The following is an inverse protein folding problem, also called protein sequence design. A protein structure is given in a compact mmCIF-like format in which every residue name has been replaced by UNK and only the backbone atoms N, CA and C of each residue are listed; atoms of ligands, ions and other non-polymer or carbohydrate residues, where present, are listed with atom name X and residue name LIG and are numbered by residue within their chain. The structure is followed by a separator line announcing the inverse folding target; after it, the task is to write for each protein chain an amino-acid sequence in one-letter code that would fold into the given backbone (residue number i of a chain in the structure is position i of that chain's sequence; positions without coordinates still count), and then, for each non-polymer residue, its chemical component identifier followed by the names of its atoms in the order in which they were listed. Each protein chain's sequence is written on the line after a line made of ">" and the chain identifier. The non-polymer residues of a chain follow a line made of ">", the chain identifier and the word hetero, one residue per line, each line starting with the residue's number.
data_IF_649761490841
#
_entry.id   IF_649761490841
#
_cell.length_a   1.000
_cell.length_b   1.000
_cell.length_c   1.000
_cell.angle_alpha   90.00
_cell.angle_beta   90.00
_cell.angle_gamma   90.00
#
_symmetry.space_group_name_H-M   'P 1'
#
loop_
_entity.id
_entity.type
_entity.pdbx_description
1 polymer ?
#
# COMPACT_ATOMS: atom_id res chain seq x y z
N UNK A 1 -26.01 10.98 -2.98
CA UNK A 1 -24.64 10.86 -2.00
C UNK A 1 -24.66 12.21 -1.83
N UNK A 2 -24.81 12.61 -0.16
CA UNK A 2 -24.23 13.38 0.68
C UNK A 2 -22.96 14.26 -0.48
N UNK A 3 -23.48 15.77 -0.64
CA UNK A 3 -22.45 16.63 -1.04
C UNK A 3 -21.26 17.08 0.21
N UNK A 4 -19.82 16.46 -0.79
CA UNK A 4 -19.02 16.22 0.07
C UNK A 4 -18.63 16.82 1.21
N UNK A 5 -17.69 16.18 2.27
CA UNK A 5 -17.40 16.60 3.46
C UNK A 5 -16.33 17.96 3.13
N UNK A 6 -16.56 19.10 3.88
CA UNK A 6 -15.62 20.36 3.86
C UNK A 6 -14.47 20.42 4.49
N UNK A 7 -14.14 19.07 4.83
CA UNK A 7 -12.92 18.79 5.53
C UNK A 7 -11.74 18.08 4.46
N UNK A 8 -12.83 17.85 3.56
CA UNK A 8 -11.75 17.19 2.45
C UNK A 8 -11.99 17.66 1.21
N UNK A 9 -10.45 18.10 0.72
CA UNK A 9 -10.63 18.22 -1.02
C UNK A 9 -10.21 17.00 -1.36
N UNK A 10 -10.83 17.68 -2.93
CA UNK A 10 -10.58 16.19 -3.84
C UNK A 10 -9.76 16.91 -5.44
N UNK A 11 -8.42 16.50 -5.23
CA UNK A 11 -7.26 17.10 -6.00
C UNK A 11 -7.21 15.80 -6.97
N UNK A 12 -7.74 15.80 -8.68
CA UNK A 12 -7.82 14.97 -9.83
C UNK A 12 -6.51 15.92 -10.63
N UNK A 13 -5.36 14.84 -10.81
CA UNK A 13 -4.76 15.25 -11.76
C UNK A 13 -4.74 13.97 -12.62
N UNK A 14 -5.14 14.97 -14.18
CA UNK A 14 -5.14 13.87 -15.54
C UNK A 14 -3.94 13.76 -15.84
N UNK A 15 -3.53 12.97 -16.36
CA UNK A 15 -2.20 12.03 -17.07
C UNK A 15 -2.28 12.64 -18.49
N UNK A 16 -2.95 13.08 -19.02
CA UNK A 16 -3.46 13.26 -20.57
C UNK A 16 -4.05 12.63 -20.71
N UNK A 17 -5.34 11.96 -20.45
CA UNK A 17 -6.31 11.14 -20.77
C UNK A 17 -7.03 11.08 -22.22
N UNK A 18 -7.21 10.26 -23.10
CA UNK A 18 -7.60 9.99 -24.32
C UNK A 18 -8.42 9.69 -24.43
N UNK A 19 -9.72 9.66 -23.55
CA UNK A 19 -11.24 9.11 -23.33
C UNK A 19 -12.30 10.04 -22.69
N UNK A 20 -12.90 9.67 -22.01
CA UNK A 20 -14.20 10.30 -21.94
C UNK A 20 -13.59 10.81 -20.18
N UNK A 21 -12.40 10.57 -19.50
CA UNK A 21 -12.25 11.08 -18.40
C UNK A 21 -12.40 12.49 -17.88
N UNK A 22 -12.07 13.65 -18.47
CA UNK A 22 -12.32 14.96 -18.56
C UNK A 22 -14.00 14.85 -18.58
N UNK A 23 -14.79 14.57 -19.88
CA UNK A 23 -16.18 14.41 -19.48
C UNK A 23 -16.67 14.13 -18.14
N UNK A 24 -15.96 13.26 -17.97
CA UNK A 24 -16.48 12.57 -16.50
C UNK A 24 -16.64 13.12 -15.62
N UNK A 25 -15.10 14.01 -15.31
CA UNK A 25 -15.19 15.04 -14.24
C UNK A 25 -15.74 16.30 -13.99
N UNK A 26 -15.83 16.54 -15.32
CA UNK A 26 -16.63 17.94 -15.37
C UNK A 26 -17.92 17.89 -15.08
N UNK A 27 -18.60 16.63 -15.72
CA UNK A 27 -19.62 16.40 -14.95
C UNK A 27 -20.06 16.32 -13.53
N UNK A 28 -18.81 16.10 -12.63
CA UNK A 28 -18.84 16.12 -11.19
C UNK A 28 -18.76 17.53 -10.52
N UNK A 29 -17.89 18.18 -11.02
CA UNK A 29 -18.03 19.67 -11.09
C UNK A 29 -19.19 20.56 -11.09
N UNK A 30 -20.16 20.04 -12.53
CA UNK A 30 -20.81 20.60 -12.79
C UNK A 30 -21.95 20.35 -12.02
N UNK A 31 -22.19 19.41 -10.83
CA UNK A 31 -23.19 18.89 -10.06
C UNK A 31 -22.72 19.27 -8.90
N UNK A 32 -21.52 20.14 -8.96
CA UNK A 32 -21.39 21.05 -7.71
C UNK A 32 -20.58 20.29 -6.63
N UNK A 33 -19.63 19.19 -6.89
CA UNK A 33 -18.21 18.60 -6.30
C UNK A 33 -17.42 19.01 -6.25
N UNK A 34 -16.76 19.24 -5.21
CA UNK A 34 -15.26 20.48 -4.83
C UNK A 34 -14.04 19.35 -5.23
N UNK A 35 -14.24 19.56 -6.51
CA UNK A 35 -13.11 18.84 -7.79
C UNK A 35 -12.34 19.85 -7.63
N UNK A 36 -10.82 19.78 -7.27
CA UNK A 36 -9.67 20.72 -8.07
C UNK A 36 -9.30 19.87 -8.76
N UNK A 37 -9.61 20.29 -10.81
CA UNK A 37 -9.12 19.63 -11.55
C UNK A 37 -7.77 20.00 -12.54
N UNK A 38 -6.86 19.09 -12.74
CA UNK A 38 -6.26 19.52 -13.49
C UNK A 38 -5.49 18.47 -13.93
N UNK A 39 -5.20 19.28 -15.62
CA UNK A 39 -4.96 18.01 -16.64
C UNK A 39 -3.54 18.71 -17.29
N UNK A 40 -2.81 17.61 -17.43
CA UNK A 40 -1.43 17.87 -17.96
C UNK A 40 -1.54 17.60 -19.37
N UNK A 41 -0.56 18.69 -20.20
CA UNK A 41 -0.49 18.81 -21.71
C UNK A 41 0.08 17.67 -22.34
N UNK A 42 0.58 16.57 -21.28
CA UNK A 42 1.57 15.15 -21.81
C UNK A 42 1.30 14.08 -20.77
N UNK A 43 1.33 12.83 -21.56
CA UNK A 43 1.76 11.83 -20.46
C UNK A 43 3.28 12.33 -19.29
N UNK A 44 3.25 13.01 -18.21
CA UNK A 44 4.43 13.08 -17.35
C UNK A 44 5.01 11.76 -16.83
N UNK A 45 4.42 10.57 -16.84
CA UNK A 45 4.47 9.11 -16.10
C UNK A 45 3.53 9.59 -14.71
N UNK A 46 3.39 8.21 -14.13
CA UNK A 46 2.44 7.91 -12.52
C UNK A 46 3.83 8.47 -11.72
N UNK A 47 4.80 8.39 -11.80
CA UNK A 47 5.77 9.33 -10.05
C UNK A 47 5.74 10.56 -10.58
N UNK A 48 5.43 11.43 -11.10
CA UNK A 48 6.04 12.76 -11.76
C UNK A 48 4.27 13.45 -11.50
N UNK A 49 3.52 12.56 -12.10
CA UNK A 49 1.71 12.54 -11.44
C UNK A 49 1.12 12.54 -10.05
N UNK A 50 2.11 11.68 -9.45
CA UNK A 50 1.80 11.61 -8.00
C UNK A 50 2.56 12.40 -6.98
N UNK A 51 4.09 12.84 -7.55
CA UNK A 51 4.62 14.00 -6.69
C UNK A 51 3.78 15.17 -7.24
N UNK A 52 3.18 15.62 -8.35
CA UNK A 52 2.32 16.77 -8.90
C UNK A 52 1.31 16.51 -7.41
N UNK A 53 0.22 15.51 -7.66
CA UNK A 53 -0.78 15.69 -6.35
C UNK A 53 -0.26 16.30 -4.82
N UNK A 54 0.59 15.27 -4.72
CA UNK A 54 1.31 15.21 -3.57
C UNK A 54 1.66 17.02 -2.91
N UNK A 55 2.68 17.46 -3.96
CA UNK A 55 3.22 18.80 -4.04
C UNK A 55 2.13 19.54 -4.02
N UNK A 56 0.80 19.61 -5.21
CA UNK A 56 -0.09 20.63 -4.92
C UNK A 56 -1.54 20.63 -3.45
N UNK A 57 -1.37 19.25 -2.86
CA UNK A 57 -2.59 19.32 -1.76
C UNK A 57 -2.27 19.78 -0.82
N UNK A 58 -3.49 20.59 -0.37
CA UNK A 58 -3.04 21.89 1.04
C UNK A 58 -3.62 21.11 2.15
N UNK A 59 -4.02 20.10 2.40
CA UNK A 59 -4.59 19.43 3.30
C UNK A 59 -3.51 18.35 4.57
N UNK A 60 -3.50 18.80 5.24
CA UNK A 60 -2.27 17.98 6.82
C UNK A 60 -2.13 16.64 6.38
N UNK A 61 -3.20 15.89 5.86
CA UNK A 61 -2.91 14.50 5.78
C UNK A 61 -3.52 14.41 4.11
N UNK A 62 -2.85 13.33 3.19
CA UNK A 62 -2.75 13.39 2.16
C UNK A 62 -2.80 11.91 1.47
N UNK A 63 -3.97 11.39 0.94
CA UNK A 63 -4.42 9.89 0.38
C UNK A 63 -3.75 9.96 -1.33
N UNK A 64 -2.68 9.74 -1.71
CA UNK A 64 -3.09 9.38 -3.38
C UNK A 64 -3.45 8.10 -3.22
N UNK A 65 -4.59 8.33 -4.39
CA UNK A 65 -5.60 6.91 -4.20
C UNK A 65 -5.44 6.88 -6.23
N UNK A 66 -5.21 5.60 -6.45
CA UNK A 66 -5.44 5.29 -7.67
C UNK A 66 -6.75 5.20 -8.28
N UNK A 67 -7.20 5.74 -9.60
CA UNK A 67 -8.47 5.92 -9.83
C UNK A 67 -9.17 4.50 -10.45
N UNK A 68 -8.58 3.77 -10.25
CA UNK A 68 -9.09 2.12 -10.07
C UNK A 68 -9.15 1.57 -9.15
N UNK A 69 -9.03 2.30 -7.78
CA UNK A 69 -9.24 1.88 -6.53
C UNK A 69 -11.09 2.59 -6.19
N UNK A 70 -11.26 2.13 -5.12
CA UNK A 70 -12.53 2.55 -4.24
C UNK A 70 -12.39 2.84 -3.18
N UNK A 71 -12.39 3.75 -2.37
CA UNK A 71 -12.81 3.83 -1.26
C UNK A 71 -14.39 3.26 -0.92
N UNK A 72 -14.42 2.47 0.07
CA UNK A 72 -15.72 1.97 0.38
C UNK A 72 -16.80 2.90 0.93
N UNK A 73 -17.94 2.62 1.21
CA UNK A 73 -18.65 3.63 1.67
C UNK A 73 -18.49 3.71 3.16
N UNK A 74 -18.42 5.20 3.76
CA UNK A 74 -18.04 5.88 4.95
C UNK A 74 -16.48 5.37 5.32
N UNK A 75 -16.15 5.47 4.33
CA UNK A 75 -14.14 5.30 4.54
C UNK A 75 -13.70 6.39 4.85
N UNK A 76 -14.21 7.73 4.39
CA UNK A 76 -13.38 9.03 4.39
C UNK A 76 -13.90 9.65 5.90
N UNK A 77 -14.95 9.34 6.21
CA UNK A 77 -15.71 9.75 7.48
C UNK A 77 -14.95 9.16 8.57
N UNK A 78 -14.62 7.87 8.47
CA UNK A 78 -13.51 6.83 9.42
C UNK A 78 -12.40 7.48 9.53
N UNK A 79 -11.77 7.79 8.28
CA UNK A 79 -10.01 8.06 7.94
C UNK A 79 -10.47 9.71 9.35
N UNK A 80 -11.37 10.24 8.75
CA UNK A 80 -11.54 11.60 9.75
C UNK A 80 -11.56 11.82 11.22
N UNK A 81 -12.43 10.50 11.56
CA UNK A 81 -12.57 10.22 12.94
C UNK A 81 -11.16 9.71 13.43
N UNK A 82 -10.70 9.14 12.62
CA UNK A 82 -8.82 8.99 13.22
C UNK A 82 -7.88 10.18 13.32
N UNK A 83 -7.83 10.84 12.30
CA UNK A 83 -7.36 11.78 12.33
C UNK A 83 -7.51 12.73 13.29
N UNK A 84 -8.81 13.08 13.55
CA UNK A 84 -9.01 14.06 14.46
C UNK A 84 -8.80 13.94 15.64
N UNK A 85 -8.70 12.44 16.47
CA UNK A 85 -7.81 11.80 17.60
C UNK A 85 -6.65 12.27 17.91
N UNK A 86 -5.28 12.45 16.77
CA UNK A 86 -4.54 13.09 17.30
C UNK A 86 -3.29 13.30 16.15
N UNK A 87 -2.01 13.04 16.02
CA UNK A 87 -1.19 13.40 15.11
C UNK A 87 -0.66 12.16 14.71
N UNK A 88 -1.07 11.79 13.64
CA UNK A 88 0.14 10.59 13.14
C UNK A 88 0.78 10.54 12.04
N UNK A 89 1.82 9.52 11.75
CA UNK A 89 2.58 9.75 10.60
C UNK A 89 1.98 8.84 9.42
N UNK A 90 1.80 7.82 9.62
CA UNK A 90 0.90 7.16 8.88
C UNK A 90 -0.89 6.86 8.97
N UNK A 91 -1.13 6.55 8.18
CA UNK A 91 -2.50 5.78 8.80
C UNK A 91 -2.79 4.87 7.24
N UNK A 92 -2.27 3.62 7.69
CA UNK A 92 -2.48 2.60 6.72
C UNK A 92 -3.82 2.20 6.90
N UNK A 93 -4.11 2.11 5.60
CA UNK A 93 -5.61 1.44 5.18
C UNK A 93 -5.92 -0.11 4.89
N UNK A 94 -6.79 -1.08 5.45
CA UNK A 94 -6.49 -2.19 4.92
C UNK A 94 -7.38 -2.49 3.58
N UNK A 95 -6.84 -3.38 2.66
CA UNK A 95 -7.36 -3.30 1.46
C UNK A 95 -7.63 -4.58 1.17
N UNK A 96 -8.57 -4.94 0.14
CA UNK A 96 -8.72 -6.05 -0.57
C UNK A 96 -8.80 -6.32 -1.81
N UNK A 97 -8.39 -7.15 -2.74
CA UNK A 97 -8.54 -7.19 -4.30
C UNK A 97 -9.79 -7.15 -4.50
N UNK A 98 -10.26 -6.55 -5.92
CA UNK A 98 -11.53 -7.16 -6.84
C UNK A 98 -11.34 -7.15 -8.46
N UNK A 99 -11.66 -7.70 -9.19
CA UNK A 99 -11.32 -8.23 -10.14
C UNK A 99 -12.72 -7.06 -11.36
N UNK A 100 -13.82 -8.08 -10.80
CA UNK A 100 -15.57 -7.38 -11.96
C UNK A 100 -15.93 -7.00 -10.69
N UNK A 101 -16.41 -6.98 -9.73
CA UNK A 101 -17.52 -6.33 -8.69
C UNK A 101 -17.14 -6.27 -7.23
N UNK A 102 -16.45 -5.58 -7.19
CA UNK A 102 -15.88 -4.95 -5.51
C UNK A 102 -17.00 -5.28 -4.09
N UNK A 103 -18.35 -5.25 -4.89
CA UNK A 103 -19.44 -5.31 -3.49
C UNK A 103 -19.27 -6.93 -3.36
N UNK A 104 -19.86 -7.90 -4.82
CA UNK A 104 -19.55 -9.41 -4.35
C UNK A 104 -18.30 -10.10 -4.14
N UNK A 105 -17.17 -9.27 -4.72
CA UNK A 105 -15.76 -9.96 -4.30
C UNK A 105 -15.32 -9.13 -2.68
N UNK A 106 -15.93 -8.73 -1.78
CA UNK A 106 -15.72 -8.41 -0.87
C UNK A 106 -15.42 -9.70 0.04
N UNK A 107 -14.53 -10.00 0.79
CA UNK A 107 -13.62 -11.35 1.85
C UNK A 107 -15.27 -11.44 2.75
N UNK A 108 -16.01 -12.08 2.55
CA UNK A 108 -17.02 -12.54 3.52
C UNK A 108 -16.37 -13.03 4.89
N UNK A 109 -16.96 -12.90 5.78
CA UNK A 109 -16.25 -13.26 7.45
C UNK A 109 -15.02 -12.48 7.86
N UNK A 110 -15.16 -11.51 7.20
CA UNK A 110 -13.38 -10.63 7.92
C UNK A 110 -14.47 -9.12 8.23
N UNK A 111 -15.25 -9.02 8.13
CA UNK A 111 -16.01 -7.97 8.25
C UNK A 111 -16.24 -7.77 10.24
N UNK A 112 -16.26 -8.58 10.79
CA UNK A 112 -15.88 -8.09 12.33
C UNK A 112 -14.50 -7.60 12.97
N UNK A 113 -14.11 -7.26 12.44
CA UNK A 113 -12.32 -6.72 12.52
C UNK A 113 -12.56 -5.47 12.01
N UNK A 114 -13.31 -4.38 13.57
CA UNK A 114 -13.13 -3.21 13.48
C UNK A 114 -12.46 -1.87 14.15
N UNK A 115 -12.43 -1.12 13.89
CA UNK A 115 -11.71 0.15 14.78
C UNK A 115 -10.20 -0.35 13.97
N UNK A 116 -9.03 -0.23 14.70
CA UNK A 116 -7.58 0.29 14.29
C UNK A 116 -7.01 0.06 15.60
N UNK A 117 -5.40 -0.38 15.49
CA UNK A 117 -4.20 -0.31 16.26
C UNK A 117 -3.39 0.72 16.06
N UNK A 118 -3.15 1.31 16.84
CA UNK A 118 -2.42 3.06 17.27
C UNK A 118 -0.84 1.60 17.26
N UNK A 119 0.04 2.13 16.81
CA UNK A 119 1.27 1.73 16.85
C UNK A 119 2.33 3.07 17.69
N UNK A 120 3.10 3.09 18.42
CA UNK A 120 3.96 4.16 19.67
C UNK A 120 5.34 3.54 19.17
N UNK A 121 5.46 2.57 18.73
CA UNK A 121 6.67 1.53 18.30
C UNK A 121 6.87 1.39 17.01
N UNK A 122 8.17 1.72 16.54
CA UNK A 122 8.21 1.41 14.25
C UNK A 122 8.07 -0.24 14.35
N UNK A 123 8.72 -0.84 15.01
CA UNK A 123 9.19 -2.31 14.88
C UNK A 123 7.82 -3.05 14.56
N UNK A 124 6.94 -2.68 15.33
CA UNK A 124 5.49 -3.33 15.77
C UNK A 124 4.84 -3.12 14.45
N UNK A 125 4.50 -1.95 14.00
CA UNK A 125 4.17 -0.77 13.09
C UNK A 125 4.54 -1.60 11.72
N UNK A 126 5.70 -1.66 11.20
CA UNK A 126 6.41 -2.12 10.06
C UNK A 126 6.27 -3.91 9.88
N UNK A 127 6.19 -4.48 10.88
CA UNK A 127 5.95 -6.02 11.37
C UNK A 127 4.20 -6.12 10.79
N UNK A 128 3.24 -5.35 11.23
CA UNK A 128 1.98 -5.32 10.59
C UNK A 128 1.98 -5.18 9.04
N UNK A 129 2.19 -3.97 9.00
CA UNK A 129 2.16 -2.64 7.73
C UNK A 129 2.98 -3.62 6.36
N UNK A 130 4.23 -3.47 6.84
CA UNK A 130 5.28 -4.24 6.32
C UNK A 130 5.16 -3.90 4.33
N UNK A 131 5.41 -4.38 3.49
CA UNK A 131 5.87 -4.03 2.15
C UNK A 131 4.05 -3.10 1.53
N UNK A 132 3.04 -3.45 2.07
CA UNK A 132 1.76 -2.64 1.93
C UNK A 132 1.75 -1.05 1.79
N UNK A 133 3.03 -0.82 2.55
CA UNK A 133 4.00 0.66 2.43
C UNK A 133 4.15 0.83 0.35
N UNK A 134 4.21 0.10 -0.04
CA UNK A 134 4.30 0.23 -1.05
C UNK A 134 3.06 0.08 -2.40
N UNK A 135 2.02 0.23 -1.76
CA UNK A 135 0.73 0.23 -2.16
C UNK A 135 0.45 1.59 -2.40
N UNK A 136 -0.01 2.61 -2.57
CA UNK A 136 0.08 4.15 -2.67
C UNK A 136 -1.35 4.34 -2.16
N UNK A 137 -2.79 3.50 -2.71
CA UNK A 137 -4.08 3.85 -1.95
C UNK A 137 -4.27 3.54 -1.11
N UNK A 138 -3.57 3.08 0.35
CA UNK A 138 -3.81 2.35 1.55
C UNK A 138 -3.29 3.58 2.29
N UNK A 139 -1.76 4.35 2.24
CA UNK A 139 -1.12 4.93 2.52
C UNK A 139 -1.54 6.50 3.16
N UNK A 140 -2.24 6.94 4.02
CA UNK A 140 -2.79 8.51 4.27
C UNK A 140 -1.62 9.08 4.99
N UNK A 141 -1.14 9.76 4.85
CA UNK A 141 0.53 10.56 4.85
C UNK A 141 -0.16 11.80 5.69
N UNK A 142 0.77 12.03 6.96
CA UNK A 142 0.68 13.34 7.50
C UNK A 142 1.94 14.28 6.67
N UNK A 143 1.53 14.86 6.07
CA UNK A 143 2.19 16.10 5.00
C UNK A 143 3.50 17.05 5.90
N UNK A 144 2.60 17.49 6.91
CA UNK A 144 3.13 18.27 7.96
C UNK A 144 4.40 17.45 8.48
N UNK A 145 4.96 16.63 8.61
CA UNK A 145 6.31 15.45 9.21
C UNK A 145 6.87 15.06 7.80
N UNK A 146 6.61 15.13 6.63
CA UNK A 146 7.52 15.54 5.51
C UNK A 146 8.52 16.29 5.70
N UNK A 147 9.77 16.01 5.86
CA UNK A 147 10.95 16.85 5.87
C UNK A 147 11.07 18.05 4.90
N UNK A 148 11.31 18.89 5.06
CA UNK A 148 10.90 20.20 4.05
C UNK A 148 12.56 19.79 3.05
N UNK A 149 13.85 19.53 3.66
CA UNK A 149 14.95 19.25 3.01
C UNK A 149 14.57 18.17 2.21
N UNK A 150 13.83 16.96 2.50
CA UNK A 150 13.92 15.73 1.56
C UNK A 150 13.30 16.63 0.29
N UNK A 151 14.49 16.14 -0.92
CA UNK A 151 13.79 16.48 -2.11
C UNK A 151 13.20 15.03 -2.79
N UNK A 152 12.21 15.23 -2.95
CA UNK A 152 11.30 14.18 -3.52
C UNK A 152 11.55 14.06 -4.62
N UNK A 153 12.15 14.51 -5.89
CA UNK A 153 12.45 14.56 -6.90
C UNK A 153 13.40 13.34 -7.36
N UNK A 154 13.94 13.14 -6.03
CA UNK A 154 15.44 12.24 -6.44
C UNK A 154 14.75 10.47 -6.66
N UNK A 155 13.60 10.40 -5.95
CA UNK A 155 12.52 9.30 -5.59
C UNK A 155 11.87 8.88 -7.08
N UNK A 156 11.86 10.07 -8.04
CA UNK A 156 11.13 9.62 -9.59
C UNK A 156 12.29 8.33 -10.23
N UNK A 157 11.14 7.95 -11.59
CA UNK A 157 11.63 6.90 -11.86
C UNK A 157 11.68 5.77 -11.10
N UNK A 158 11.47 5.51 -10.18
CA UNK A 158 11.64 4.34 -8.91
C UNK A 158 10.51 3.71 -8.98
N UNK A 159 9.24 4.02 -9.40
CA UNK A 159 7.70 3.50 -9.86
C UNK A 159 7.01 3.27 -8.17
N UNK A 160 8.08 3.88 -7.13
CA UNK A 160 8.00 4.26 -6.09
C UNK A 160 7.88 5.30 -4.81
N UNK A 161 7.90 6.33 -6.31
CA UNK A 161 7.86 7.58 -5.28
C UNK A 161 7.42 8.22 -4.36
N UNK A 162 6.42 7.57 -3.64
CA UNK A 162 5.75 7.62 -2.64
C UNK A 162 6.03 7.47 -1.52
N UNK A 163 7.06 6.35 -1.68
CA UNK A 163 8.43 5.50 -0.63
C UNK A 163 8.62 7.21 0.16
N UNK A 164 8.99 7.75 -0.84
CA UNK A 164 9.63 9.09 -0.11
C UNK A 164 9.19 10.16 1.05
N UNK A 165 7.78 10.49 0.80
CA UNK A 165 7.01 11.31 1.33
C UNK A 165 6.84 9.92 2.99
N UNK A 166 6.16 9.18 2.42
CA UNK A 166 5.51 7.79 3.29
C UNK A 166 6.73 8.04 4.55
N UNK A 167 8.16 7.33 3.93
CA UNK A 167 8.98 6.94 5.06
C UNK A 167 9.65 8.21 5.83
N UNK A 168 9.45 9.51 5.14
CA UNK A 168 9.47 10.88 5.96
C UNK A 168 8.51 11.17 7.03
N UNK A 169 7.56 10.44 6.71
CA UNK A 169 6.05 11.17 7.53
C UNK A 169 6.40 10.13 8.56
N UNK A 170 6.69 8.55 8.44
CA UNK A 170 6.65 7.41 9.20
C UNK A 170 7.63 7.98 10.54
N UNK A 171 9.12 8.17 9.70
CA UNK A 171 10.10 8.23 10.63
C UNK A 171 10.38 9.29 11.85
N UNK A 172 9.42 10.73 10.97
CA UNK A 172 9.16 11.71 11.83
C UNK A 172 7.90 11.55 13.09
N UNK A 173 7.28 10.99 13.32
CA UNK A 173 6.04 10.54 14.00
C UNK A 173 6.48 9.34 15.11
N UNK A 174 6.16 10.21 16.30
CA UNK A 174 6.59 8.63 17.59
C UNK A 174 4.72 8.12 17.20
N UNK A 175 3.66 7.96 16.62
CA UNK A 175 2.15 7.30 16.22
C UNK A 175 1.89 7.13 15.03
N UNK A 176 1.87 5.61 14.61
CA UNK A 176 1.25 5.55 13.46
C UNK A 176 -0.27 4.39 13.60
N UNK A 177 -0.92 4.10 12.58
CA UNK A 177 -2.32 3.43 12.55
C UNK A 177 -2.33 2.48 11.59
N UNK A 178 -2.67 1.48 11.81
CA UNK A 178 -3.15 0.27 11.11
C UNK A 178 -4.47 0.09 11.43
N UNK A 179 -5.50 0.87 10.41
CA UNK A 179 -7.32 0.44 9.81
C UNK A 179 -7.15 -1.07 10.10
N UNK A 180 -8.04 -1.83 11.02
CA UNK A 180 -8.53 -2.87 10.97
C UNK A 180 -9.62 -3.39 9.65
N UNK A 181 -10.33 -2.54 9.40
CA UNK A 181 -11.49 -2.76 8.75
C UNK A 181 -11.08 -2.56 6.97
N UNK A 182 -11.69 -3.35 6.03
CA UNK A 182 -11.38 -3.03 4.45
C UNK A 182 -12.34 -1.61 4.40
N UNK A 183 -11.30 -0.61 4.20
CA UNK A 183 -11.92 0.85 3.67
C UNK A 183 -11.33 0.93 1.79
N UNK A 184 -10.60 -0.05 1.42
CA UNK A 184 -10.07 0.05 0.26
C UNK A 184 -10.28 -0.76 -0.54
N UNK A 185 -11.35 -1.19 -1.65
CA UNK A 185 -11.15 -2.17 -2.46
C UNK A 185 -10.23 -1.91 -3.64
N UNK A 186 -9.24 -2.52 -4.50
CA UNK A 186 -8.34 -2.32 -5.03
C UNK A 186 -8.65 -3.06 -6.36
N UNK A 187 -8.39 -2.48 -7.33
CA UNK A 187 -8.67 -3.33 -8.51
C UNK A 187 -7.41 -4.08 -8.88
N UNK A 188 -7.81 -5.33 -9.25
CA UNK A 188 -6.56 -6.26 -9.23
C UNK A 188 -6.27 -6.73 -11.12
N UNK A 189 -5.17 -6.89 -11.45
CA UNK A 189 -4.33 -6.75 -12.95
C UNK A 189 -5.28 -5.95 -14.10
N UNK A 190 -4.70 -4.82 -13.57
CA UNK A 190 -5.04 -3.57 -14.30
C UNK A 190 -3.54 -2.77 -14.39
N UNK A 191 -2.68 -2.95 -13.65
CA UNK A 191 -1.51 -2.12 -13.25
C UNK A 191 -0.51 -3.01 -13.99
N UNK A 192 0.13 -2.75 -14.68
CA UNK A 192 0.90 -3.49 -15.34
C UNK A 192 2.22 -2.41 -16.35
N UNK A 193 3.09 -3.45 -16.82
CA UNK A 193 4.39 -2.61 -17.82
C UNK A 193 5.37 -1.88 -17.14
N UNK A 194 5.68 -2.70 -16.12
CA UNK A 194 6.94 -2.32 -15.24
C UNK A 194 8.13 -4.01 -15.11
N UNK A 195 8.96 -3.65 -14.26
CA UNK A 195 9.73 -4.47 -14.08
C UNK A 195 9.77 -4.72 -12.57
N UNK A 196 9.46 -5.97 -12.32
CA UNK A 196 8.99 -6.20 -11.30
C UNK A 196 9.88 -6.62 -9.93
N UNK A 197 11.07 -7.18 -10.88
CA UNK A 197 12.02 -7.15 -9.73
C UNK A 197 13.00 -5.95 -9.45
N UNK A 198 12.75 -5.41 -10.59
CA UNK A 198 13.69 -4.37 -10.54
C UNK A 198 13.02 -3.25 -9.64
N UNK A 199 11.92 -2.80 -9.71
CA UNK A 199 11.04 -1.70 -8.72
C UNK A 199 11.28 -2.27 -7.31
N UNK A 200 10.97 -3.42 -7.06
CA UNK A 200 10.37 -4.02 -5.74
C UNK A 200 11.94 -3.99 -4.88
N UNK A 201 12.45 -4.75 -6.01
CA UNK A 201 14.09 -5.10 -5.24
C UNK A 201 15.20 -4.06 -5.51
N UNK A 202 15.18 -3.66 -6.32
CA UNK A 202 16.38 -2.94 -6.56
C UNK A 202 16.09 -1.30 -5.92
N UNK A 203 14.85 -0.65 -6.94
CA UNK A 203 14.59 0.30 -6.28
C UNK A 203 13.99 0.78 -4.91
N UNK A 204 13.06 -0.41 -4.75
CA UNK A 204 12.77 -0.29 -2.89
C UNK A 204 14.44 0.05 -2.26
N UNK A 205 15.37 -1.22 -2.34
CA UNK A 205 16.41 -1.01 -1.40
C UNK A 205 17.21 0.34 -2.06
N UNK A 206 17.54 1.34 -3.02
CA UNK A 206 18.06 2.29 -3.26
C UNK A 206 16.97 3.58 -2.48
N UNK A 207 15.76 3.36 -2.17
CA UNK A 207 14.97 3.98 -1.16
C UNK A 207 15.17 4.06 0.00
N UNK A 208 15.45 3.05 0.05
CA UNK A 208 15.80 2.35 1.62
C UNK A 208 17.94 2.78 2.19
N UNK A 209 18.43 2.43 1.08
CA UNK A 209 19.80 2.71 1.42
C UNK A 209 19.87 4.39 1.64
N UNK A 210 19.00 5.56 0.70
CA UNK A 210 19.07 6.93 0.89
C UNK A 210 18.54 7.38 2.24
N UNK A 211 17.42 6.75 2.96
CA UNK A 211 17.02 6.90 4.27
C UNK A 211 18.24 6.24 5.24
N UNK A 212 18.71 4.92 5.22
CA UNK A 212 20.00 4.66 6.08
C UNK A 212 21.01 5.66 6.08
N UNK A 213 21.57 6.00 4.85
CA UNK A 213 22.46 6.51 4.62
C UNK A 213 22.91 8.46 5.26
N UNK A 214 21.90 8.85 4.85
CA UNK A 214 21.73 10.42 4.80
C UNK A 214 20.75 10.56 5.42
N UNK A 215 19.71 9.83 6.09
CA UNK A 215 19.24 10.37 7.52
C UNK A 215 19.09 9.42 8.63
N UNK A 216 20.13 8.92 8.49
CA UNK A 216 20.47 8.03 9.50
C UNK A 216 19.59 7.01 10.43
N UNK A 217 18.79 6.37 9.60
CA UNK A 217 17.15 5.61 9.90
C UNK A 217 18.33 4.19 10.25
N UNK A 218 17.52 3.42 11.10
CA UNK A 218 18.42 2.49 11.49
C UNK A 218 17.75 1.47 10.97
N UNK A 219 18.88 0.70 9.84
CA UNK A 219 18.72 -0.57 8.82
C UNK A 219 17.76 -1.55 9.50
N UNK A 220 17.04 -1.85 10.27
CA UNK A 220 16.96 -2.92 10.95
C UNK A 220 15.03 -2.45 10.37
N UNK A 221 14.76 -1.36 10.25
CA UNK A 221 13.18 -1.19 9.93
C UNK A 221 13.27 -1.75 8.56
N UNK A 222 14.69 -1.55 7.57
CA UNK A 222 13.98 -2.18 6.29
C UNK A 222 14.03 -3.79 5.90
N UNK A 223 15.01 -4.27 7.24
CA UNK A 223 14.97 -5.37 6.93
C UNK A 223 13.76 -6.23 7.28
N UNK A 224 13.04 -5.52 8.21
CA UNK A 224 11.25 -6.04 8.63
C UNK A 224 10.76 -6.46 6.90
N UNK A 225 10.81 -4.87 6.36
CA UNK A 225 9.87 -4.78 5.29
C UNK A 225 10.34 -6.30 4.44
N UNK A 226 12.44 -6.01 4.10
CA UNK A 226 12.74 -7.09 3.18
C UNK A 226 12.17 -8.72 3.46
N UNK A 227 12.76 -8.94 4.85
CA UNK A 227 12.13 -10.37 5.18
C UNK A 227 10.70 -10.45 4.54
N UNK A 228 10.13 -9.70 4.69
CA UNK A 228 8.25 -10.20 4.41
C UNK A 228 7.86 -10.58 3.15
N UNK A 229 8.99 -9.27 1.99
CA UNK A 229 8.88 -9.42 0.73
C UNK A 229 9.38 -10.74 0.11
N UNK A 230 10.47 -11.09 0.76
CA UNK A 230 11.04 -12.20 0.42
C UNK A 230 10.43 -13.59 1.03
N UNK A 231 9.56 -13.28 1.89
CA UNK A 231 8.92 -14.40 2.59
C UNK A 231 7.28 -14.80 1.50
N UNK A 232 6.76 -13.59 1.07
CA UNK A 232 5.45 -13.44 0.93
C UNK A 232 5.02 -13.02 -0.34
N UNK A 233 5.56 -11.35 -1.01
CA UNK A 233 5.45 -10.48 -2.15
C UNK A 233 6.56 -11.19 -3.28
N UNK A 234 7.50 -11.85 -3.36
CA UNK A 234 8.32 -12.12 -4.42
C UNK A 234 8.20 -13.49 -5.16
N UNK A 235 7.86 -14.42 -3.82
CA UNK A 235 7.23 -15.86 -4.42
C UNK A 235 6.00 -15.56 -5.54
N UNK A 236 5.21 -15.27 -4.32
CA UNK A 236 3.40 -15.12 -4.98
C UNK A 236 3.87 -14.47 -6.42
N UNK A 237 4.48 -13.24 -6.32
CA UNK A 237 4.28 -12.41 -7.68
C UNK A 237 5.02 -13.16 -9.16
N UNK A 238 6.37 -13.72 -8.64
CA UNK A 238 6.97 -14.38 -9.60
C UNK A 238 6.62 -15.14 -9.89
N UNK A 239 5.69 -16.21 -9.25
CA UNK A 239 5.04 -17.21 -9.97
C UNK A 239 3.97 -16.87 -10.61
N UNK A 240 3.22 -15.51 -10.33
CA UNK A 240 1.78 -15.11 -10.79
C UNK A 240 2.65 -14.69 -12.53
N UNK A 241 3.53 -13.68 -12.38
CA UNK A 241 4.18 -13.36 -13.55
C UNK A 241 4.54 -14.71 -14.33
N UNK A 242 5.27 -15.76 -14.19
CA UNK A 242 5.72 -17.12 -14.67
C UNK A 242 4.34 -17.92 -15.16
N UNK A 243 3.16 -17.26 -14.97
CA UNK A 243 1.65 -17.88 -14.93
C UNK A 243 0.82 -17.03 -15.83
N UNK A 244 1.34 -15.93 -16.17
CA UNK A 244 0.57 -14.90 -16.97
C UNK A 244 -0.20 -14.35 -16.61
N UNK A 245 -0.41 -14.02 -15.73
CA UNK A 245 -1.73 -13.73 -14.67
C UNK A 245 -1.24 -12.12 -14.34
N UNK A 246 0.04 -11.84 -14.25
CA UNK A 246 0.35 -10.03 -13.96
C UNK A 246 0.64 -9.59 -15.35
N UNK A 247 0.44 -8.54 -15.57
CA UNK A 247 1.27 -7.62 -16.88
C UNK A 247 2.88 -7.00 -16.19
N UNK A 248 3.41 -8.01 -16.31
CA UNK A 248 4.89 -7.39 -16.12
C UNK A 248 5.82 -7.64 -17.38
N UNK A 249 6.98 -6.78 -17.22
CA UNK A 249 7.99 -6.55 -18.57
C UNK A 249 9.10 -8.26 -18.08
N UNK A 250 9.30 -8.80 -18.68
CA UNK A 250 10.44 -9.98 -19.02
C UNK A 250 11.33 -9.43 -18.17
N UNK A 251 12.19 -9.92 -16.96
CA UNK A 251 13.27 -9.87 -16.46
C UNK A 251 14.28 -11.30 -15.95
N UNK A 252 15.04 -11.21 -15.17
CA UNK A 252 15.76 -12.38 -14.62
C UNK A 252 15.59 -12.08 -13.33
N UNK A 253 14.63 -13.09 -12.45
CA UNK A 253 14.36 -12.68 -11.10
C UNK A 253 15.62 -13.31 -10.42
N UNK A 254 16.47 -14.19 -10.96
CA UNK A 254 17.54 -14.61 -10.37
C UNK A 254 18.81 -13.91 -10.18
N UNK A 255 19.12 -13.11 -11.28
CA UNK A 255 20.14 -12.29 -11.54
C UNK A 255 19.90 -10.74 -10.53
N UNK A 256 19.20 -10.69 -10.89
CA UNK A 256 17.93 -9.22 -9.74
C UNK A 256 18.01 -9.81 -8.55
N UNK A 257 17.53 -10.36 -7.96
CA UNK A 257 17.22 -10.61 -6.17
C UNK A 257 18.96 -11.07 -5.94
N UNK A 258 19.43 -12.02 -6.27
CA UNK A 258 20.27 -12.84 -5.60
C UNK A 258 21.22 -11.76 -4.92
N UNK A 259 22.14 -10.71 -5.72
CA UNK A 259 23.63 -10.10 -5.10
C UNK A 259 22.35 -8.94 -4.04
N UNK A 260 21.46 -9.13 -3.77
CA UNK A 260 20.37 -8.26 -3.24
C UNK A 260 19.98 -9.02 -1.90
N UNK A 261 19.97 -10.16 -1.89
CA UNK A 261 19.28 -10.81 -0.91
C UNK A 261 20.05 -12.36 -0.83
N UNK A 262 21.02 -12.93 -1.31
CA UNK A 262 21.48 -14.17 -0.61
C UNK A 262 21.94 -14.36 0.27
N UNK A 263 22.13 -13.42 1.03
CA UNK A 263 22.61 -13.20 2.84
C UNK A 263 20.61 -13.90 3.42
N UNK A 264 20.02 -13.41 3.24
CA UNK A 264 18.34 -13.75 3.66
C UNK A 264 17.84 -14.86 3.69
N UNK A 265 18.13 -16.23 4.40
CA UNK A 265 17.74 -17.28 4.69
C UNK A 265 16.16 -17.53 3.76
N UNK A 266 15.29 -16.39 4.33
CA UNK A 266 13.62 -16.32 2.77
C UNK A 266 14.37 -16.53 1.62
N UNK A 267 15.04 -15.95 1.00
CA UNK A 267 15.34 -15.78 0.13
C UNK A 267 15.25 -17.49 -0.67
N UNK A 268 16.93 -18.07 0.32
CA UNK A 268 16.43 -19.55 -0.47
C UNK A 268 15.70 -20.49 -0.30
N UNK A 269 14.76 -19.94 0.78
CA UNK A 269 13.53 -21.24 1.61
C UNK A 269 12.36 -20.76 0.29
N UNK A 270 12.36 -19.47 0.15
CA UNK A 270 10.85 -19.36 -0.42
C UNK A 270 11.16 -18.55 -2.06
N UNK A 271 11.94 -17.58 -2.18
CA UNK A 271 12.23 -16.97 -3.25
C UNK A 271 12.43 -17.42 -4.16
N UNK A 272 13.75 -17.89 -4.00
CA UNK A 272 14.35 -19.24 -4.97
C UNK A 272 13.49 -20.26 -5.74
N UNK A 273 13.28 -20.70 -4.81
CA UNK A 273 11.94 -22.14 -4.90
C UNK A 273 10.97 -21.03 -6.11
N UNK A 274 10.55 -20.44 -5.83
CA UNK A 274 9.87 -19.38 -6.70
C UNK A 274 10.56 -19.54 -8.74
N UNK A 275 11.25 -19.29 -8.20
CA UNK A 275 12.26 -18.87 -9.29
C UNK A 275 12.45 -20.07 -10.20
N UNK A 276 13.25 -21.02 -9.71
CA UNK A 276 13.51 -22.08 -10.22
C UNK A 276 12.80 -23.50 -10.43
N UNK A 277 11.84 -23.29 -9.54
CA UNK A 277 11.01 -24.96 -9.80
C UNK A 277 10.16 -24.82 -11.01
N UNK A 278 9.30 -25.89 -11.32
CA UNK A 278 8.76 -26.24 -12.38
C UNK A 278 7.35 -25.25 -11.68
N UNK A 279 6.82 -24.58 -12.79
CA UNK A 279 5.19 -23.94 -12.56
C UNK A 279 4.19 -24.60 -11.55
N UNK A 280 4.18 -25.64 -11.85
CA UNK A 280 3.21 -26.66 -11.16
C UNK A 280 3.24 -26.78 -9.43
N UNK A 281 5.00 -27.08 -9.83
CA UNK A 281 5.15 -27.35 -8.42
C UNK A 281 5.42 -25.88 -7.25
N UNK A 282 5.97 -25.08 -8.48
CA UNK A 282 5.86 -23.50 -7.86
C UNK A 282 4.23 -22.92 -7.05
N UNK A 283 3.54 -23.21 -8.11
CA UNK A 283 2.45 -23.04 -7.59
C UNK A 283 1.97 -23.96 -6.13
N UNK A 284 1.97 -25.15 -6.59
CA UNK A 284 2.01 -26.18 -5.21
C UNK A 284 2.06 -25.71 -3.92
N UNK A 285 3.82 -25.42 -3.94
CA UNK A 285 4.19 -24.57 -2.71
C UNK A 285 3.57 -23.42 -2.38
N UNK A 286 3.37 -22.19 -3.28
CA UNK A 286 2.35 -21.33 -3.35
C UNK A 286 1.15 -21.60 -2.76
N UNK A 287 0.66 -22.01 -3.32
CA UNK A 287 -0.56 -22.51 -2.52
C UNK A 287 -0.73 -23.52 -0.88
N UNK A 288 -0.13 -23.97 -0.63
CA UNK A 288 0.49 -24.67 0.56
C UNK A 288 0.64 -22.98 1.54
N UNK A 289 1.89 -22.53 1.18
CA UNK A 289 1.82 -20.94 1.93
C UNK A 289 0.49 -20.56 1.97
N UNK A 290 -0.14 -19.97 0.99
CA UNK A 290 -1.67 -19.27 0.60
C UNK A 290 -2.51 -19.97 1.71
N UNK A 291 -2.41 -21.30 1.98
CA UNK A 291 -3.63 -22.12 3.32
C UNK A 291 -2.67 -22.13 4.33
N UNK A 292 -1.66 -22.15 4.59
CA UNK A 292 -1.10 -22.28 5.54
C UNK A 292 -1.51 -20.84 6.25
N UNK A 293 -1.20 -19.18 5.34
CA UNK A 293 -1.16 -17.99 5.86
C UNK A 293 -2.79 -17.53 5.99
N UNK A 294 -3.82 -18.40 5.84
CA UNK A 294 -5.17 -18.05 5.74
C UNK A 294 -5.65 -18.98 6.96
N UNK A 295 -4.87 -20.27 7.26
CA UNK A 295 -5.15 -20.66 8.67
C UNK A 295 -4.79 -20.30 10.05
N UNK A 296 -3.44 -19.59 10.28
CA UNK A 296 -2.89 -18.70 10.65
C UNK A 296 -3.85 -17.17 11.04
N UNK A 297 -3.70 -16.65 9.52
CA UNK A 297 -4.86 -15.48 10.36
C UNK A 297 -6.00 -16.22 10.78
N UNK A 298 -6.95 -17.29 9.79
CA UNK A 298 -7.91 -17.53 10.85
C UNK A 298 -7.91 -17.72 12.08
N UNK A 299 -7.07 -18.76 12.68
CA UNK A 299 -6.47 -18.77 13.69
C UNK A 299 -6.09 -17.15 15.01
N UNK A 300 -5.69 -16.13 14.17
CA UNK A 300 -5.37 -15.10 14.89
C UNK A 300 -7.15 -14.91 14.91
N UNK A 301 -7.45 -14.62 14.13
CA UNK A 301 -9.09 -14.06 14.16
C UNK A 301 -9.91 -14.42 15.68
N UNK A 302 -10.02 -15.86 15.61
CA UNK A 302 -10.75 -16.34 15.90
C UNK A 302 -9.58 -16.11 17.65
N UNK A 303 -8.73 -16.18 17.96
CA UNK A 303 -8.09 -15.73 19.35
C UNK A 303 -8.59 -13.91 19.32
N UNK A 304 -8.59 -13.54 18.99
CA UNK A 304 -9.23 -11.96 18.50
C UNK A 304 -10.34 -12.16 19.17
N UNK A 305 -11.42 -12.93 18.85
CA UNK A 305 -12.77 -13.16 18.72
C UNK A 305 -13.04 -13.63 20.37
N UNK A 306 -12.09 -14.66 20.65
CA UNK A 306 -12.46 -15.02 21.53
C UNK A 306 -11.94 -13.88 22.90
N UNK A 307 -10.78 -13.06 22.74
CA UNK A 307 -10.41 -12.24 23.56
C UNK A 307 -11.49 -10.73 24.03
N UNK A 308 -12.52 -10.71 22.89
CA UNK A 308 -13.46 -9.64 22.69
C UNK A 308 -14.39 -9.97 23.49
N UNK A 309 -14.90 -11.64 23.71
CA UNK A 309 -15.70 -12.42 24.35
C UNK A 309 -15.53 -12.53 25.81
N UNK A 310 -14.55 -12.70 26.21
CA UNK A 310 -14.01 -12.75 27.68
C UNK A 310 -14.07 -11.36 27.93
N UNK A 311 -13.55 -10.39 27.22
CA UNK A 311 -13.84 -9.34 27.58
C UNK A 311 -15.05 -8.44 27.95
N UNK A 312 -16.33 -8.64 27.10
CA UNK A 312 -17.85 -8.67 27.10
C UNK A 312 -18.06 -9.08 28.01
N UNK A 313 -17.65 -10.31 28.61
CA UNK A 313 -18.68 -11.11 29.95
C UNK A 313 -17.80 -10.35 30.89
N UNK A 314 -16.66 -10.17 31.07
CA UNK A 314 -16.06 -9.14 32.47
C UNK A 314 -16.79 -8.20 32.48
N UNK A 315 -17.38 -7.24 31.73
CA UNK A 315 -17.63 -6.03 31.60
C UNK A 315 -18.92 -6.20 32.20
N UNK A 316 -19.99 -6.77 32.19
CA UNK A 316 -21.33 -7.37 32.24
C UNK A 316 -21.60 -8.03 33.88
N UNK A 317 -20.48 -8.21 34.18
CA UNK A 317 -20.31 -8.54 35.85
C UNK A 317 -19.86 -7.38 36.60
#
# INVERSE_FOLDING_TARGET
>A
MEKGDERVEVLISDNDSTDNTSEVINNYIHNSYAINYVRNREDIGADRNFLQCFNSATGKYVLILGDDDILLDGAVGKILDILEKDNYGVVNLRSYGFVNDFISERPKGCGYLKGYDEYNDLDSFLIKVNYFLTFVSVNVINKSLVNDNLNLERFLETNLVHLGWTFSALFNSNKNIYVKEYLVAAKLYNSGGYRLCHVFGVNNNKIFDIFVSEYQINKKFFEIINKKMLLSFFPANIIRSRMNIISVKDEKPYNILFPLYKRYLYFWVFTFPAIVLPKRMAFFLFSIVDVLRKLLQFFLSLVDYMRAKLFMAKVIK
#
